data_IF_956986534291
#
_entry.id   IF_956986534291
#
_cell.length_a   1.000
_cell.length_b   1.000
_cell.length_c   1.000
_cell.angle_alpha   90.00
_cell.angle_beta   90.00
_cell.angle_gamma   90.00
#
_symmetry.space_group_name_H-M   'P 1'
#
loop_
_entity.id
_entity.type
_entity.pdbx_description
1 polymer ?
#
# COMPACT_ATOMS: atom_id res chain seq x y z
N UNK A 1 4.60 -67.09 -3.92
CA UNK A 1 4.97 -66.19 -4.24
C UNK A 1 3.92 -65.48 -5.59
N UNK A 2 3.17 -65.85 -6.39
CA UNK A 2 2.21 -65.40 -7.35
C UNK A 2 1.23 -64.65 -6.25
N UNK A 3 0.46 -65.19 -5.28
CA UNK A 3 -0.16 -64.22 -4.30
C UNK A 3 0.63 -62.95 -3.96
N UNK A 4 1.64 -62.65 -3.97
CA UNK A 4 1.98 -61.60 -2.93
C UNK A 4 2.34 -60.88 -4.40
N UNK A 5 2.54 -61.12 -5.82
CA UNK A 5 2.93 -60.38 -6.44
C UNK A 5 1.53 -59.05 -7.16
N UNK A 6 0.27 -60.42 -6.88
CA UNK A 6 -1.15 -59.98 -7.31
C UNK A 6 -1.63 -58.95 -6.23
N UNK A 7 -1.67 -59.59 -5.18
CA UNK A 7 -1.63 -57.90 -4.18
C UNK A 7 -0.82 -57.11 -4.00
N UNK A 8 0.42 -56.98 -4.62
CA UNK A 8 1.10 -55.83 -4.95
C UNK A 8 0.65 -54.85 -6.01
N UNK A 9 0.46 -55.95 -6.68
CA UNK A 9 -0.04 -55.11 -8.29
C UNK A 9 -1.67 -54.29 -8.25
N UNK A 10 -2.30 -55.05 -7.22
CA UNK A 10 -3.71 -54.16 -6.63
C UNK A 10 -3.78 -53.27 -5.86
N UNK A 11 -2.71 -53.32 -4.92
CA UNK A 11 -1.98 -51.89 -3.87
C UNK A 11 -1.92 -50.60 -4.43
N UNK A 12 -0.86 -50.81 -5.83
CA UNK A 12 -0.01 -50.10 -6.46
C UNK A 12 -1.34 -49.63 -7.60
N UNK A 13 -2.32 -49.98 -7.86
CA UNK A 13 -3.71 -49.96 -8.75
C UNK A 13 -4.65 -48.66 -7.87
N UNK A 14 -4.74 -48.78 -6.89
CA UNK A 14 -5.37 -48.08 -5.91
C UNK A 14 -5.40 -46.83 -5.35
N UNK A 15 -3.65 -47.18 -5.14
CA UNK A 15 -3.15 -45.70 -5.24
C UNK A 15 -3.20 -44.82 -6.59
N UNK A 16 -2.47 -45.05 -7.43
CA UNK A 16 -2.98 -44.47 -8.68
C UNK A 16 -4.45 -44.14 -8.77
N UNK A 17 -5.30 -44.76 -8.52
CA UNK A 17 -6.91 -44.25 -8.69
C UNK A 17 -7.26 -43.26 -7.39
N UNK A 18 -6.68 -43.03 -6.43
CA UNK A 18 -6.76 -42.09 -5.03
C UNK A 18 -6.16 -40.98 -5.57
N UNK A 19 -4.75 -41.08 -5.90
CA UNK A 19 -4.13 -39.82 -6.64
C UNK A 19 -4.52 -39.32 -7.56
N UNK A 20 -5.72 -40.05 -8.52
CA UNK A 20 -6.08 -39.35 -9.44
C UNK A 20 -7.42 -38.55 -9.05
N UNK A 21 -8.15 -38.85 -8.26
CA UNK A 21 -9.12 -38.36 -7.57
C UNK A 21 -9.29 -37.10 -6.52
N UNK A 22 -7.90 -36.97 -5.99
CA UNK A 22 -7.00 -36.42 -5.01
C UNK A 22 -7.12 -34.78 -5.77
N UNK A 23 -6.58 -34.64 -7.02
CA UNK A 23 -6.27 -33.92 -8.04
C UNK A 23 -7.54 -33.26 -8.76
N UNK A 24 -8.57 -33.00 -8.31
CA UNK A 24 -9.82 -32.30 -9.10
C UNK A 24 -10.30 -30.96 -8.14
N UNK A 25 -8.67 -30.21 -7.90
CA UNK A 25 -10.17 -29.22 -7.14
C UNK A 25 -11.23 -28.54 -7.72
N UNK A 26 -12.44 -28.30 -7.24
CA UNK A 26 -13.94 -27.73 -7.64
C UNK A 26 -13.47 -26.59 -7.73
N UNK A 27 -13.24 -26.25 -9.12
CA UNK A 27 -13.03 -24.71 -9.74
C UNK A 27 -13.98 -23.88 -9.73
N UNK A 28 -15.44 -24.35 -9.58
CA UNK A 28 -16.50 -23.82 -10.18
C UNK A 28 -17.07 -22.66 -8.98
N UNK A 29 -16.90 -23.17 -7.75
CA UNK A 29 -17.13 -21.79 -6.54
C UNK A 29 -16.46 -20.89 -6.26
N UNK A 30 -15.69 -20.65 -6.68
CA UNK A 30 -14.59 -19.31 -6.74
C UNK A 30 -14.66 -18.27 -7.79
N UNK A 31 -15.55 -18.70 -8.91
CA UNK A 31 -15.67 -17.63 -10.01
C UNK A 31 -16.87 -16.45 -9.23
N UNK A 32 -17.87 -17.23 -9.09
CA UNK A 32 -19.14 -17.00 -9.01
C UNK A 32 -19.06 -15.80 -7.59
N UNK A 33 -18.23 -15.95 -6.53
CA UNK A 33 -18.15 -15.02 -5.34
C UNK A 33 -16.72 -14.02 -5.83
N UNK A 34 -16.44 -13.88 -6.46
CA UNK A 34 -15.26 -12.58 -6.75
C UNK A 34 -16.22 -11.89 -7.39
N UNK A 35 -17.58 -12.14 -8.56
CA UNK A 35 -17.88 -10.62 -9.10
C UNK A 35 -18.93 -10.11 -8.05
N UNK A 36 -19.43 -10.57 -7.03
CA UNK A 36 -20.19 -9.96 -6.14
C UNK A 36 -19.37 -8.32 -4.89
N UNK A 37 -18.15 -8.84 -5.40
CA UNK A 37 -17.27 -7.99 -4.45
C UNK A 37 -16.92 -6.95 -4.94
N UNK A 38 -16.91 -6.98 -6.53
CA UNK A 38 -16.62 -5.94 -7.54
C UNK A 38 -17.57 -5.00 -8.06
N UNK A 39 -18.96 -5.12 -7.59
CA UNK A 39 -19.68 -4.13 -8.06
C UNK A 39 -19.72 -2.78 -7.12
N UNK A 40 -19.21 -2.79 -5.71
CA UNK A 40 -19.27 -1.96 -4.42
C UNK A 40 -18.22 -1.29 -4.39
N UNK A 41 -17.58 -0.53 -5.45
CA UNK A 41 -16.27 -0.17 -5.37
C UNK A 41 -16.18 1.30 -5.64
N UNK A 42 -16.65 2.22 -4.35
CA UNK A 42 -17.35 3.26 -4.18
C UNK A 42 -15.51 3.98 -4.74
N UNK A 43 -15.97 4.89 -5.70
CA UNK A 43 -15.14 5.62 -6.08
C UNK A 43 -14.65 6.91 -5.30
N UNK A 44 -13.89 6.86 -3.73
CA UNK A 44 -13.82 7.92 -3.24
C UNK A 44 -12.67 9.18 -4.09
N UNK A 45 -13.42 10.28 -4.30
CA UNK A 45 -12.57 11.54 -4.82
C UNK A 45 -11.30 11.34 -4.14
N UNK A 46 -10.10 11.43 -4.54
CA UNK A 46 -8.67 11.57 -4.22
C UNK A 46 -8.96 13.17 -4.00
N UNK A 47 -8.55 13.32 -2.93
CA UNK A 47 -8.69 15.51 -2.48
C UNK A 47 -7.47 15.90 -3.31
N UNK A 48 -7.66 16.61 -4.08
CA UNK A 48 -6.83 17.73 -4.51
C UNK A 48 -5.64 17.66 -3.46
N UNK A 49 -4.26 17.33 -4.12
CA UNK A 49 -3.33 17.02 -3.31
C UNK A 49 -3.00 18.60 -3.57
N UNK A 50 -3.15 19.36 -2.38
CA UNK A 50 -2.62 20.82 -2.49
C UNK A 50 -1.32 21.06 -2.16
N UNK A 51 -0.87 20.73 -3.79
CA UNK A 51 0.91 21.23 -3.84
C UNK A 51 0.99 22.66 -4.05
N UNK A 52 1.60 22.49 -2.51
CA UNK A 52 2.70 23.72 -1.84
C UNK A 52 3.66 23.96 -2.74
N UNK A 53 3.64 24.30 -4.10
CA UNK A 53 4.46 24.81 -4.65
C UNK A 53 4.54 26.18 -4.76
N UNK A 54 6.23 26.21 -4.87
CA UNK A 54 7.34 27.61 -4.54
C UNK A 54 8.42 27.59 -4.27
N UNK A 55 8.71 28.61 -4.32
CA UNK A 55 10.32 28.97 -4.13
C UNK A 55 10.54 28.49 -2.39
N UNK A 56 9.70 29.12 -1.51
CA UNK A 56 9.88 28.79 0.07
C UNK A 56 9.83 27.34 -0.31
N UNK A 57 8.83 26.16 -0.63
CA UNK A 57 8.52 24.83 -0.50
C UNK A 57 10.15 23.67 -0.77
N UNK A 58 10.43 24.89 -1.95
CA UNK A 58 11.88 24.23 -2.61
C UNK A 58 12.94 24.11 -1.47
N UNK A 59 12.97 25.18 -0.66
CA UNK A 59 13.98 25.37 -0.04
C UNK A 59 13.87 24.40 1.14
N UNK A 60 12.46 24.08 1.39
CA UNK A 60 12.21 23.23 2.39
C UNK A 60 12.13 21.88 1.83
N UNK A 61 12.46 21.61 0.79
CA UNK A 61 12.27 20.03 -0.14
C UNK A 61 14.11 19.84 0.15
N UNK A 62 14.71 20.75 -0.32
CA UNK A 62 16.10 21.05 -0.50
C UNK A 62 16.46 20.80 1.14
N UNK A 63 16.04 21.19 1.88
CA UNK A 63 16.60 21.05 3.61
C UNK A 63 16.20 19.40 4.06
N UNK A 64 15.38 18.93 3.19
CA UNK A 64 15.12 17.52 3.32
C UNK A 64 15.49 16.95 2.59
N UNK A 65 16.33 17.49 1.45
CA UNK A 65 17.08 15.68 0.46
C UNK A 65 15.93 15.36 -0.32
N UNK A 66 15.10 16.13 -0.54
CA UNK A 66 13.68 15.59 -1.73
C UNK A 66 12.86 14.84 -0.60
N UNK A 67 13.16 14.90 0.47
CA UNK A 67 11.51 13.80 1.37
C UNK A 67 10.50 14.70 1.75
N UNK A 68 9.84 14.43 1.02
CA UNK A 68 8.02 15.25 0.75
C UNK A 68 7.40 14.81 2.23
N UNK A 69 7.50 13.66 2.51
CA UNK A 69 7.10 13.06 3.85
C UNK A 69 7.68 14.02 5.32
N UNK A 70 8.68 13.91 5.09
CA UNK A 70 9.69 15.34 6.12
C UNK A 70 8.93 16.56 6.21
N UNK A 71 8.94 16.73 4.93
CA UNK A 71 8.76 18.55 4.70
C UNK A 71 7.33 18.44 5.09
N UNK A 72 6.35 17.80 5.01
CA UNK A 72 4.64 17.89 5.29
C UNK A 72 4.59 17.96 6.95
N UNK A 73 5.37 17.00 7.43
CA UNK A 73 5.47 17.18 9.37
C UNK A 73 6.53 18.09 9.41
N UNK A 74 7.02 18.74 9.04
CA UNK A 74 7.99 20.58 9.51
C UNK A 74 6.10 21.43 9.82
N UNK A 75 5.51 21.01 8.41
CA UNK A 75 4.65 22.04 7.76
C UNK A 75 3.46 22.12 9.06
N UNK A 76 2.80 20.63 9.23
CA UNK A 76 1.84 20.62 10.28
C UNK A 76 2.31 20.98 11.65
N UNK A 77 3.20 20.66 12.20
CA UNK A 77 4.16 20.71 13.26
C UNK A 77 4.59 23.00 13.33
N UNK A 78 4.42 23.09 12.53
CA UNK A 78 4.65 24.80 12.62
C UNK A 78 3.33 25.94 12.52
N UNK A 79 2.48 24.81 11.82
CA UNK A 79 0.68 25.20 11.91
C UNK A 79 0.31 25.05 13.34
N UNK A 80 0.49 24.11 14.05
CA UNK A 80 0.07 23.29 15.17
C UNK A 80 0.71 24.31 16.38
N UNK A 81 2.01 24.85 16.35
CA UNK A 81 2.92 25.51 17.07
C UNK A 81 2.40 26.84 17.86
N UNK A 82 1.72 27.72 16.37
CA UNK A 82 1.19 28.62 16.43
C UNK A 82 -0.77 28.76 17.27
N UNK A 83 -1.08 29.78 18.27
CA UNK A 83 -2.38 30.16 18.49
C UNK A 83 -2.99 31.35 18.02
N UNK A 84 -3.48 31.62 16.78
CA UNK A 84 -4.30 30.68 16.11
C UNK A 84 -3.21 29.80 15.11
N UNK A 85 -4.24 28.69 14.76
CA UNK A 85 -3.10 27.59 13.58
C UNK A 85 -3.01 28.59 12.65
N UNK A 86 -1.83 28.82 12.28
CA UNK A 86 -1.36 29.35 10.85
C UNK A 86 -1.39 28.74 9.95
N UNK A 87 -1.65 29.41 8.67
CA UNK A 87 -2.49 28.90 7.63
C UNK A 87 -1.11 28.43 6.85
N UNK A 88 -1.27 27.76 6.38
CA UNK A 88 -0.23 26.58 5.70
C UNK A 88 0.72 27.18 4.72
N UNK A 89 0.24 28.13 4.10
CA UNK A 89 1.36 29.02 2.89
C UNK A 89 2.22 30.13 4.01
N UNK A 90 1.54 30.12 5.05
CA UNK A 90 2.54 30.82 5.97
C UNK A 90 3.17 30.24 6.78
N UNK A 91 2.94 28.71 7.44
CA UNK A 91 3.75 28.06 8.20
C UNK A 91 4.93 27.56 6.91
N UNK A 92 4.76 27.86 5.64
CA UNK A 92 5.92 27.11 4.79
C UNK A 92 6.56 28.44 4.92
N UNK A 93 6.43 29.40 4.40
CA UNK A 93 7.37 30.86 4.35
C UNK A 93 7.89 31.13 5.43
N UNK A 94 7.33 31.05 6.84
CA UNK A 94 8.36 30.82 8.13
C UNK A 94 9.34 30.08 8.71
N UNK A 95 8.89 28.76 7.93
CA UNK A 95 10.37 27.72 7.67
C UNK A 95 11.14 28.23 7.20
N UNK A 96 10.84 28.29 5.99
CA UNK A 96 12.09 28.80 4.89
C UNK A 96 12.62 29.99 5.13
N UNK A 97 11.80 31.15 6.02
CA UNK A 97 13.24 32.14 6.51
C UNK A 97 13.81 31.02 7.87
N UNK A 98 13.45 30.55 8.03
CA UNK A 98 13.74 30.06 9.64
C UNK A 98 15.39 29.49 8.73
N UNK A 99 15.37 28.47 7.82
CA UNK A 99 16.16 28.07 7.38
C UNK A 99 16.92 28.49 6.76
N UNK A 100 16.78 29.72 6.13
CA UNK A 100 17.42 30.62 5.50
C UNK A 100 18.36 31.28 6.63
N UNK A 101 17.69 32.18 7.15
CA UNK A 101 18.42 32.60 8.82
C UNK A 101 19.11 32.11 9.64
N UNK A 102 18.94 30.50 9.54
CA UNK A 102 20.37 29.53 10.42
C UNK A 102 21.07 29.43 9.09
N UNK A 103 21.40 29.62 7.88
CA UNK A 103 22.29 29.51 6.95
C UNK A 103 23.51 30.56 6.88
N UNK A 104 22.62 31.50 7.33
CA UNK A 104 23.95 32.90 7.56
C UNK A 104 24.65 32.51 8.73
#
# INVERSE_FOLDING_TARGET
MLTFVLLSLLSVILLLLWLRQTGKPNKQSRDADSRIYAAHTQSRPLEPLEHSTGQAFGLLLKAARGDRAQVEKWITAAQQQSMPPLDRDRAIAELAQRLQASRR
#
